data_IF_264479396394
#
_entry.id   IF_264479396394
#
_cell.length_a   1.000
_cell.length_b   1.000
_cell.length_c   1.000
_cell.angle_alpha   90.00
_cell.angle_beta   90.00
_cell.angle_gamma   90.00
#
_symmetry.space_group_name_H-M   'P 1'
#
loop_
_entity.id
_entity.type
_entity.pdbx_description
1 polymer ?
#
# COMPACT_ATOMS: atom_id res chain seq x y z
N UNK A 1 -40.58 22.24 -29.88
CA UNK A 1 -38.56 22.11 -30.02
C UNK A 1 -38.28 20.65 -30.19
N UNK A 2 -37.33 20.05 -31.61
CA UNK A 2 -37.29 18.86 -31.39
C UNK A 2 -36.17 18.43 -30.81
N UNK A 3 -35.81 17.33 -30.50
CA UNK A 3 -34.20 16.82 -29.63
C UNK A 3 -33.01 17.05 -30.92
N UNK A 4 -33.42 16.94 -31.65
CA UNK A 4 -31.76 17.85 -32.57
C UNK A 4 -31.69 18.85 -32.56
N UNK A 5 -32.74 19.66 -33.08
CA UNK A 5 -32.92 21.56 -32.78
C UNK A 5 -32.13 21.69 -31.29
N UNK A 6 -32.72 21.25 -30.28
CA UNK A 6 -32.20 21.50 -29.02
C UNK A 6 -30.91 21.20 -28.99
N UNK A 7 -30.48 20.13 -29.28
CA UNK A 7 -28.62 19.94 -28.63
C UNK A 7 -27.85 20.20 -29.78
N UNK A 8 -28.36 20.61 -31.24
CA UNK A 8 -27.17 21.11 -32.14
C UNK A 8 -27.34 22.97 -31.68
N UNK A 9 -28.79 23.58 -31.42
CA UNK A 9 -28.57 25.30 -31.11
C UNK A 9 -27.85 25.53 -29.60
N UNK A 10 -27.92 24.26 -28.66
CA UNK A 10 -27.32 24.58 -27.21
C UNK A 10 -25.59 24.04 -27.50
N UNK A 11 -25.88 23.44 -28.60
CA UNK A 11 -24.11 22.35 -28.50
C UNK A 11 -23.62 21.57 -26.82
N UNK A 12 -25.03 21.30 -27.04
CA UNK A 12 -24.78 20.35 -25.73
C UNK A 12 -24.89 18.90 -25.90
N UNK A 13 -24.33 18.00 -25.67
CA UNK A 13 -24.07 16.56 -26.30
C UNK A 13 -25.58 15.93 -25.57
N UNK A 14 -25.68 14.55 -25.98
CA UNK A 14 -27.53 14.32 -25.52
C UNK A 14 -26.83 13.25 -24.13
N UNK A 15 -25.65 12.78 -23.82
CA UNK A 15 -25.54 12.33 -22.41
C UNK A 15 -25.80 12.64 -21.56
N UNK A 16 -25.36 13.99 -21.14
CA UNK A 16 -25.68 14.91 -20.09
C UNK A 16 -27.51 15.39 -19.71
N UNK A 17 -27.96 15.23 -20.95
CA UNK A 17 -29.70 15.38 -20.64
C UNK A 17 -30.19 13.90 -20.08
N UNK A 18 -29.51 13.03 -21.00
CA UNK A 18 -30.18 11.74 -20.16
C UNK A 18 -30.14 11.15 -18.74
N UNK A 19 -28.74 12.15 -18.30
CA UNK A 19 -28.07 11.48 -16.91
C UNK A 19 -29.28 12.32 -16.03
N UNK A 20 -29.41 13.61 -16.45
CA UNK A 20 -30.47 14.55 -15.32
C UNK A 20 -31.66 14.12 -15.67
N UNK A 21 -32.24 13.35 -16.65
CA UNK A 21 -33.90 12.80 -16.82
C UNK A 21 -33.67 11.68 -15.95
N UNK A 22 -32.63 10.73 -16.17
CA UNK A 22 -32.63 9.52 -15.42
C UNK A 22 -32.53 9.74 -13.57
N UNK A 23 -31.91 10.89 -13.23
CA UNK A 23 -31.67 11.40 -11.99
C UNK A 23 -32.33 12.25 -11.50
N UNK A 24 -33.67 12.79 -12.11
CA UNK A 24 -34.48 13.28 -11.73
C UNK A 24 -35.43 13.03 -10.26
N UNK A 25 -36.22 13.53 -9.39
CA UNK A 25 -37.06 13.47 -8.23
C UNK A 25 -38.56 13.26 -9.54
N UNK A 26 -39.47 12.44 -8.44
CA UNK A 26 -40.85 12.80 -8.99
C UNK A 26 -41.37 13.59 -9.31
N UNK A 27 -41.03 15.10 -8.92
CA UNK A 27 -41.11 16.33 -9.18
C UNK A 27 -40.43 17.11 -10.62
N UNK A 28 -39.87 15.92 -10.94
CA UNK A 28 -39.18 16.66 -12.22
C UNK A 28 -37.96 17.33 -12.13
N UNK A 29 -37.16 17.45 -10.52
CA UNK A 29 -36.35 17.82 -10.23
C UNK A 29 -34.73 17.43 -10.09
N UNK A 30 -33.53 17.87 -11.06
CA UNK A 30 -32.66 17.10 -10.82
C UNK A 30 -31.92 16.90 -9.38
N UNK A 31 -31.75 15.43 -9.30
CA UNK A 31 -30.88 15.73 -7.76
C UNK A 31 -29.66 16.58 -7.77
N UNK A 32 -29.08 16.74 -6.86
CA UNK A 32 -28.05 17.73 -6.27
C UNK A 32 -27.07 17.22 -6.40
N UNK A 33 -26.09 17.81 -7.40
CA UNK A 33 -24.45 17.55 -7.68
C UNK A 33 -23.71 16.97 -6.15
N UNK A 34 -23.39 15.70 -6.26
CA UNK A 34 -22.35 15.11 -5.19
C UNK A 34 -21.38 14.89 -5.70
N UNK A 35 -20.45 15.43 -6.49
CA UNK A 35 -19.03 15.49 -6.56
C UNK A 35 -18.70 16.16 -5.95
N UNK A 36 -17.35 15.42 -5.45
CA UNK A 36 -16.38 16.18 -4.42
C UNK A 36 -17.44 15.84 -3.08
N UNK A 37 -18.08 14.99 -2.78
CA UNK A 37 -19.24 15.01 -1.40
C UNK A 37 -18.71 13.68 -0.92
N UNK A 38 -17.33 12.71 -1.18
CA UNK A 38 -16.71 11.32 -1.41
C UNK A 38 -16.11 11.83 -0.47
N UNK A 39 -16.17 11.50 1.09
CA UNK A 39 -15.32 10.85 2.18
C UNK A 39 -14.63 10.34 1.91
N UNK A 40 -13.46 10.03 2.34
CA UNK A 40 -12.21 8.96 2.27
C UNK A 40 -12.35 8.63 3.93
N UNK A 41 -12.75 7.74 4.27
CA UNK A 41 -12.32 6.78 5.83
C UNK A 41 -10.98 6.88 5.87
N UNK A 42 -10.42 7.37 6.66
CA UNK A 42 -9.21 7.70 7.31
C UNK A 42 -8.78 6.80 7.64
N UNK A 43 -7.76 5.71 7.78
CA UNK A 43 -7.15 4.92 8.78
C UNK A 43 -6.78 5.54 10.09
N UNK A 44 -7.01 4.77 10.93
CA UNK A 44 -6.90 5.30 12.44
C UNK A 44 -5.46 5.20 12.78
N UNK A 45 -4.72 6.14 13.36
CA UNK A 45 -3.61 6.60 14.07
C UNK A 45 -3.23 4.85 14.62
N UNK A 46 -4.28 4.46 15.42
CA UNK A 46 -3.85 2.95 16.30
C UNK A 46 -3.54 2.09 14.85
N UNK A 47 -4.13 1.76 14.17
CA UNK A 47 -3.90 0.55 13.00
C UNK A 47 -2.72 0.83 12.53
N UNK A 48 -2.01 1.90 12.06
CA UNK A 48 -1.05 2.35 11.69
C UNK A 48 0.47 2.03 13.02
N UNK A 49 0.04 2.18 13.96
CA UNK A 49 1.17 1.29 15.18
C UNK A 49 0.91 0.91 15.62
N UNK A 50 0.03 -0.29 15.21
CA UNK A 50 -0.27 -1.74 15.46
C UNK A 50 0.76 -2.24 13.91
N UNK A 51 0.40 -1.25 12.88
CA UNK A 51 1.41 -2.31 11.80
C UNK A 51 2.90 -2.01 12.65
N UNK A 52 3.24 -0.66 12.67
CA UNK A 52 4.89 -0.41 13.00
C UNK A 52 5.08 -1.35 14.06
N UNK A 53 4.35 -1.81 15.74
CA UNK A 53 4.56 -2.38 16.44
C UNK A 53 4.94 -4.03 15.87
N UNK A 54 4.07 -4.17 14.45
CA UNK A 54 4.18 -5.76 13.88
C UNK A 54 5.74 -5.99 13.10
N UNK A 55 6.41 -5.05 12.62
CA UNK A 55 7.32 -4.64 11.71
C UNK A 55 8.84 -4.69 12.54
N UNK A 56 8.41 -3.75 13.74
CA UNK A 56 9.74 -3.66 14.55
C UNK A 56 10.00 -5.35 15.62
N UNK A 57 9.40 -6.16 15.60
CA UNK A 57 9.07 -7.86 16.08
C UNK A 57 10.11 -8.29 14.95
N UNK A 58 10.28 -7.70 13.78
CA UNK A 58 11.35 -8.80 12.90
C UNK A 58 12.81 -8.28 13.54
N UNK A 59 13.45 -9.47 13.68
CA UNK A 59 14.76 -9.69 13.67
C UNK A 59 15.37 -8.92 11.91
N UNK A 60 16.62 -8.10 12.69
CA UNK A 60 17.10 -7.50 11.63
C UNK A 60 18.98 -7.48 12.28
N UNK A 61 19.99 -7.33 11.09
CA UNK A 61 21.33 -7.05 10.81
C UNK A 61 21.17 -5.95 10.76
N UNK A 62 22.63 -5.11 11.73
CA UNK A 62 23.09 -3.45 10.79
C UNK A 62 24.15 -4.34 9.95
N UNK A 63 24.31 -2.93 9.18
CA UNK A 63 25.98 -3.49 7.83
C UNK A 63 26.73 -3.22 8.85
N UNK A 64 27.09 -4.63 9.14
CA UNK A 64 28.15 -4.93 9.75
C UNK A 64 29.60 -4.75 8.70
N UNK A 65 29.22 -5.31 7.41
CA UNK A 65 30.47 -5.26 6.88
C UNK A 65 30.23 -3.85 5.51
N UNK A 66 31.12 -3.13 5.32
CA UNK A 66 31.21 -2.15 4.66
C UNK A 66 30.98 -1.01 4.65
N UNK A 67 31.61 0.35 5.51
CA UNK A 67 31.61 1.51 5.58
C UNK A 67 30.65 2.06 6.09
N UNK A 68 31.20 2.78 6.81
CA UNK A 68 30.74 3.56 8.22
C UNK A 68 30.00 5.11 7.89
N UNK A 69 29.30 4.39 6.92
CA UNK A 69 28.50 5.89 5.62
C UNK A 69 26.43 5.25 5.97
N UNK A 70 26.55 4.42 6.43
CA UNK A 70 24.76 3.77 6.27
C UNK A 70 24.69 3.22 7.32
N UNK A 71 23.32 3.88 8.19
CA UNK A 71 22.26 3.13 9.36
C UNK A 71 21.55 2.63 8.56
N UNK A 72 21.48 1.86 7.89
CA UNK A 72 20.59 1.14 7.23
C UNK A 72 20.85 -0.66 8.03
N UNK A 73 18.96 -1.17 7.77
CA UNK A 73 19.42 -2.67 8.93
C UNK A 73 18.72 -3.41 7.67
N UNK A 74 19.04 -4.77 7.42
CA UNK A 74 18.88 -5.55 7.10
C UNK A 74 17.88 -7.12 7.76
N UNK A 75 16.88 -7.12 6.82
CA UNK A 75 16.18 -8.49 6.93
C UNK A 75 16.34 -9.13 6.63
N UNK A 76 16.44 -10.52 7.23
CA UNK A 76 16.34 -12.19 6.48
C UNK A 76 16.10 -11.99 5.08
N UNK A 77 16.98 -12.73 3.96
CA UNK A 77 16.82 -12.75 2.66
C UNK A 77 15.86 -13.78 2.25
N UNK A 78 15.35 -14.80 3.53
CA UNK A 78 14.22 -15.39 2.57
C UNK A 78 12.76 -14.97 3.49
N UNK A 79 12.64 -13.62 3.91
CA UNK A 79 11.47 -12.60 4.01
C UNK A 79 11.18 -11.79 2.98
N UNK A 80 9.43 -11.35 2.85
CA UNK A 80 9.71 -10.75 1.94
C UNK A 80 8.74 -9.83 2.45
N UNK A 81 8.16 -8.69 1.84
CA UNK A 81 6.99 -8.22 2.04
C UNK A 81 5.71 -8.01 2.53
N UNK A 82 5.19 -9.51 1.43
CA UNK A 82 4.11 -10.41 1.17
C UNK A 82 4.14 -11.55 2.42
N UNK A 83 4.93 -12.23 2.69
CA UNK A 83 5.15 -12.98 4.28
C UNK A 83 4.85 -12.32 4.97
N UNK A 84 5.79 -11.43 5.50
CA UNK A 84 5.77 -10.18 6.29
C UNK A 84 4.25 -10.12 7.04
N UNK A 85 3.60 -10.13 5.71
CA UNK A 85 2.46 -9.12 5.45
C UNK A 85 1.13 -10.34 5.60
N UNK A 86 1.55 -11.56 5.41
CA UNK A 86 0.68 -12.80 5.89
C UNK A 86 0.85 -13.21 7.34
N UNK A 87 2.03 -13.28 7.72
CA UNK A 87 2.51 -13.21 9.42
C UNK A 87 1.26 -12.04 9.78
N UNK A 88 1.11 -10.52 9.52
CA UNK A 88 0.13 -9.96 10.30
C UNK A 88 -1.17 -10.02 9.98
N UNK A 89 -1.41 -10.80 9.19
CA UNK A 89 -3.27 -11.63 9.16
C UNK A 89 -3.22 -12.39 9.61
N UNK A 90 -2.25 -13.14 10.09
CA UNK A 90 -2.13 -14.35 10.98
C UNK A 90 -2.06 -13.73 12.31
N UNK A 91 -1.84 -12.75 12.44
CA UNK A 91 -1.75 -11.95 14.28
C UNK A 91 -2.97 -11.21 14.25
N UNK A 92 -3.64 -10.93 13.42
CA UNK A 92 -4.09 -10.10 13.28
C UNK A 92 -5.89 -11.25 13.52
N UNK A 93 -5.76 -12.34 12.96
CA UNK A 93 -6.98 -13.11 13.38
C UNK A 93 -6.86 -13.67 14.49
N UNK A 94 -5.64 -14.50 14.85
CA UNK A 94 -5.78 -14.65 16.71
C UNK A 94 -6.06 -13.39 17.27
N UNK A 95 -5.89 -12.13 17.27
CA UNK A 95 -6.33 -11.20 18.42
C UNK A 95 -8.00 -10.98 17.69
N UNK A 96 -8.65 -10.98 16.96
CA UNK A 96 -9.57 -10.64 16.27
C UNK A 96 -9.77 -9.55 15.81
N UNK A 97 -8.45 -9.32 14.82
CA UNK A 97 -9.06 -7.57 14.61
C UNK A 97 -9.08 -7.44 13.33
N UNK A 98 -9.40 -6.77 12.56
CA UNK A 98 -9.96 -6.62 11.47
C UNK A 98 -8.21 -5.59 10.79
N UNK A 99 -7.37 -6.61 9.78
CA UNK A 99 -6.34 -6.50 9.43
C UNK A 99 -6.54 -5.09 8.13
N UNK A 100 -5.72 -4.18 8.34
CA UNK A 100 -5.45 -3.52 7.58
C UNK A 100 -4.98 -3.48 5.75
N UNK A 101 -5.15 -3.33 4.82
CA UNK A 101 -4.65 -3.10 3.49
C UNK A 101 -3.55 -3.92 3.19
N UNK A 102 -2.56 -4.33 2.60
CA UNK A 102 -1.59 -4.30 2.35
C UNK A 102 -1.01 -3.42 1.54
N UNK A 103 -1.53 -2.53 0.87
CA UNK A 103 -1.18 -1.34 0.49
C UNK A 103 -0.65 0.06 1.23
N UNK A 104 -1.46 0.04 2.84
CA UNK A 104 -0.76 0.55 3.82
C UNK A 104 0.69 0.18 4.89
N UNK A 105 0.18 -1.16 4.74
CA UNK A 105 1.62 -2.14 5.23
C UNK A 105 2.92 -1.47 4.96
N UNK A 106 2.90 -2.38 3.10
CA UNK A 106 4.15 -1.55 2.58
C UNK A 106 4.37 -0.02 2.80
N UNK A 107 3.25 0.83 2.53
CA UNK A 107 3.66 2.38 2.83
C UNK A 107 4.54 2.65 4.38
N UNK A 108 3.71 2.35 5.13
CA UNK A 108 4.69 2.10 6.26
C UNK A 108 5.66 1.39 6.34
N UNK A 109 6.22 0.27 5.87
CA UNK A 109 7.70 -0.32 5.62
C UNK A 109 8.08 0.61 4.91
N UNK A 110 8.01 1.14 3.60
CA UNK A 110 8.92 1.74 3.22
C UNK A 110 9.06 3.29 3.05
N UNK A 111 8.10 3.81 3.89
CA UNK A 111 8.84 5.10 4.38
C UNK A 111 8.69 5.35 5.68
N UNK A 112 8.42 4.55 6.80
CA UNK A 112 8.66 4.86 8.36
C UNK A 112 9.89 4.04 8.30
N UNK A 113 10.50 3.41 7.73
CA UNK A 113 11.77 2.30 8.20
C UNK A 113 12.82 2.43 7.33
N UNK A 114 13.58 2.11 7.45
CA UNK A 114 15.02 2.31 6.88
C UNK A 114 15.72 0.67 6.45
N UNK A 115 14.90 -0.28 6.61
CA UNK A 115 14.46 -1.85 6.38
C UNK A 115 14.97 -2.02 5.09
N UNK A 116 16.00 -3.10 4.61
CA UNK A 116 15.70 -3.70 3.24
C UNK A 116 15.80 -4.99 3.87
N UNK A 117 15.22 -6.07 2.24
CA UNK A 117 15.97 -7.55 2.51
C UNK A 117 17.98 -7.60 1.67
N UNK A 118 18.06 -8.30 2.96
CA UNK A 118 19.29 -8.87 2.97
C UNK A 118 19.37 -9.53 1.46
N UNK A 119 20.30 -9.27 0.84
CA UNK A 119 20.63 -9.77 -0.76
C UNK A 119 21.69 -11.16 -0.39
N UNK A 120 21.05 -12.50 -1.30
CA UNK A 120 22.12 -13.48 -0.81
C UNK A 120 23.24 -13.63 -1.68
N UNK A 121 24.64 -13.27 -1.63
CA UNK A 121 25.51 -13.36 -2.04
C UNK A 121 25.37 -14.01 -3.23
N UNK A 122 26.04 -14.36 -4.16
CA UNK A 122 25.68 -14.77 -5.46
C UNK A 122 27.52 -15.37 -5.89
N UNK A 123 28.18 -14.82 -5.38
CA UNK A 123 29.53 -15.60 -5.66
C UNK A 123 30.55 -15.52 -4.24
N UNK A 124 30.61 -16.68 -3.63
CA UNK A 124 31.62 -17.28 -3.02
C UNK A 124 32.70 -18.10 -4.58
N UNK A 125 33.44 -17.83 -4.89
CA UNK A 125 34.59 -18.81 -5.67
C UNK A 125 35.32 -19.29 -4.34
N UNK A 126 35.25 -20.71 -5.02
CA UNK A 126 35.68 -21.65 -3.93
C UNK A 126 37.06 -21.70 -3.71
N UNK A 127 37.52 -20.26 -3.71
CA UNK A 127 39.43 -20.67 -3.91
C UNK A 127 39.40 -19.79 -2.48
N UNK A 128 38.37 -19.77 -1.56
CA UNK A 128 38.42 -18.87 0.01
C UNK A 128 37.89 -20.03 1.25
N UNK A 129 37.10 -21.17 0.73
CA UNK A 129 37.15 -21.91 2.10
C UNK A 129 38.00 -21.91 2.92
N UNK A 130 39.41 -23.14 1.78
CA UNK A 130 40.68 -23.80 2.64
C UNK A 130 41.47 -22.67 3.47
N UNK A 131 41.16 -21.81 3.50
CA UNK A 131 42.07 -20.96 4.17
C UNK A 131 41.40 -20.79 5.49
N UNK A 132 39.94 -21.36 6.11
CA UNK A 132 39.27 -20.76 7.08
C UNK A 132 38.72 -22.79 7.78
N UNK A 133 39.59 -23.76 7.22
CA UNK A 133 39.71 -25.11 7.61
C UNK A 133 40.59 -25.12 7.92
N UNK A 134 41.83 -24.69 8.10
CA UNK A 134 43.14 -24.89 8.60
C UNK A 134 43.82 -24.26 9.72
N UNK A 135 42.59 -24.39 10.88
CA UNK A 135 42.78 -23.70 12.15
C UNK A 135 42.71 -24.75 13.19
#
# INVERSE_FOLDING_TARGET
MCKKFFLTTLCISQKPIYNVHLKKDDTGIPHRDLRGTHIKDRTTKQDKDQIRAHIERFPHVESHYCRARSNKKYLDPTLNIQKMYDLYLEECNEQQKEPQKICLYRRIFNYEFNLEFLKPKTDRCDIYEEHRLAR
#
